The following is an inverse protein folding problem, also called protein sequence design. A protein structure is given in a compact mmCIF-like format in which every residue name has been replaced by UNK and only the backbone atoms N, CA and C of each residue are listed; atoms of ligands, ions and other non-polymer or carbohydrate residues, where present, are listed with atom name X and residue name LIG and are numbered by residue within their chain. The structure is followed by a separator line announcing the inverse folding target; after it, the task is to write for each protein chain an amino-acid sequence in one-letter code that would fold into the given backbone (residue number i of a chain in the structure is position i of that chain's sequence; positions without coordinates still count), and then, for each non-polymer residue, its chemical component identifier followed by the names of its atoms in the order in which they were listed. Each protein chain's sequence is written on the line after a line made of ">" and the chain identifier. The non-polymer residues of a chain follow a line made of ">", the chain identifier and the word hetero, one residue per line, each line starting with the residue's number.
data_IF_804710309826
#
_entry.id   IF_804710309826
#
_cell.length_a   1.000
_cell.length_b   1.000
_cell.length_c   1.000
_cell.angle_alpha   90.00
_cell.angle_beta   90.00
_cell.angle_gamma   90.00
#
_symmetry.space_group_name_H-M   'P 1'
#
loop_
_entity.id
_entity.type
_entity.pdbx_description
1 polymer ?
#
# COMPACT_ATOMS: atom_id res chain seq x y z
N UNK A 1 -47.34 -43.29 32.14
CA UNK A 1 -45.69 -42.55 32.34
C UNK A 1 -45.41 -41.99 30.78
N UNK A 2 -45.87 -40.66 31.34
CA UNK A 2 -45.09 -39.49 30.14
C UNK A 2 -43.69 -39.09 30.35
N UNK A 3 -42.67 -39.64 29.36
CA UNK A 3 -41.45 -38.76 29.23
C UNK A 3 -41.41 -37.64 28.73
N UNK A 4 -41.20 -36.56 29.61
CA UNK A 4 -40.66 -35.54 28.90
C UNK A 4 -39.25 -35.40 28.73
N UNK A 5 -38.97 -35.17 26.98
CA UNK A 5 -38.16 -34.60 26.62
C UNK A 5 -37.57 -33.71 26.86
N UNK A 6 -36.25 -33.03 27.58
CA UNK A 6 -35.66 -31.27 27.47
C UNK A 6 -34.54 -31.13 26.18
N UNK A 7 -35.19 -30.68 25.38
CA UNK A 7 -34.53 -29.88 24.55
C UNK A 7 -33.71 -28.76 24.93
N UNK A 8 -32.21 -28.91 24.96
CA UNK A 8 -31.15 -28.01 25.77
C UNK A 8 -30.65 -27.09 24.44
N UNK A 9 -31.42 -26.07 24.40
CA UNK A 9 -30.61 -25.20 23.16
C UNK A 9 -29.22 -24.54 23.57
N UNK A 10 -28.27 -25.27 22.99
CA UNK A 10 -26.74 -24.42 22.86
C UNK A 10 -27.13 -22.99 22.45
N UNK A 11 -26.81 -21.67 22.69
CA UNK A 11 -26.80 -20.59 22.28
C UNK A 11 -25.11 -20.79 22.00
N UNK A 12 -24.83 -20.75 20.80
CA UNK A 12 -23.30 -20.45 20.40
C UNK A 12 -23.09 -18.81 20.24
N UNK A 13 -23.14 -18.31 21.66
CA UNK A 13 -22.43 -16.97 21.19
C UNK A 13 -21.30 -16.62 20.39
N UNK A 14 -21.19 -16.42 19.10
CA UNK A 14 -20.21 -15.79 18.44
C UNK A 14 -19.51 -14.17 18.98
N UNK A 15 -18.31 -14.95 19.56
CA UNK A 15 -17.46 -13.98 20.40
C UNK A 15 -16.97 -13.25 18.95
N UNK A 16 -17.21 -11.84 18.12
CA UNK A 16 -16.35 -11.30 17.52
C UNK A 16 -15.20 -10.35 17.97
N UNK A 17 -14.43 -10.74 18.19
CA UNK A 17 -13.32 -11.02 19.06
C UNK A 17 -12.65 -9.97 18.20
N UNK A 18 -12.72 -8.48 18.58
CA UNK A 18 -12.11 -7.38 18.17
C UNK A 18 -10.85 -7.04 18.48
N UNK A 19 -10.35 -7.58 17.15
CA UNK A 19 -8.87 -8.04 16.86
C UNK A 19 -8.30 -6.56 16.90
N UNK A 20 -7.42 -6.32 18.24
CA UNK A 20 -6.44 -4.66 17.54
C UNK A 20 -5.85 -5.01 16.44
N UNK A 21 -6.10 -3.97 15.34
CA UNK A 21 -5.33 -3.73 14.38
C UNK A 21 -4.20 -3.70 14.81
N UNK A 22 -3.56 -4.73 14.72
CA UNK A 22 -2.00 -4.63 14.71
C UNK A 22 -0.98 -4.79 13.14
N UNK A 23 -0.03 -4.12 13.16
CA UNK A 23 0.36 -4.79 11.60
C UNK A 23 0.13 -6.35 11.20
N UNK A 24 -0.16 -6.16 9.55
CA UNK A 24 -0.15 -7.14 8.87
C UNK A 24 1.29 -8.34 9.41
N UNK A 25 0.64 -9.28 10.38
CA UNK A 25 1.72 -10.33 10.17
C UNK A 25 1.64 -11.49 8.89
N UNK A 26 2.73 -11.55 7.88
CA UNK A 26 2.37 -12.71 7.15
C UNK A 26 3.95 -13.42 7.31
N UNK A 27 3.29 -14.58 7.39
CA UNK A 27 4.20 -16.24 7.21
C UNK A 27 5.31 -16.22 5.67
N UNK A 28 6.72 -15.75 6.23
CA UNK A 28 7.56 -16.01 5.24
C UNK A 28 7.22 -17.31 4.20
N UNK A 29 7.38 -17.11 3.02
CA UNK A 29 7.27 -17.76 1.91
C UNK A 29 8.44 -18.83 1.83
N UNK A 30 8.34 -19.89 1.30
CA UNK A 30 9.91 -20.78 1.08
C UNK A 30 10.93 -19.41 0.35
N UNK A 31 12.27 -19.91 0.34
CA UNK A 31 13.01 -18.97 0.07
C UNK A 31 13.21 -18.61 -1.22
N UNK A 32 12.62 -19.42 -2.08
CA UNK A 32 12.55 -18.70 -3.74
C UNK A 32 10.84 -18.42 -4.37
N UNK A 33 10.44 -18.15 -2.98
CA UNK A 33 8.83 -17.31 -3.37
C UNK A 33 9.11 -16.00 -2.67
N UNK A 34 7.89 -15.02 -3.63
CA UNK A 34 8.01 -14.11 -3.29
C UNK A 34 6.54 -13.52 -2.65
N UNK A 35 5.51 -14.37 -2.93
CA UNK A 35 4.38 -14.08 -3.13
C UNK A 35 3.43 -14.37 -1.97
N UNK A 36 3.15 -13.08 -0.98
CA UNK A 36 2.56 -13.41 0.47
C UNK A 36 1.04 -12.51 0.70
N UNK A 37 0.00 -13.64 1.37
CA UNK A 37 -0.95 -12.72 2.02
C UNK A 37 -2.02 -13.25 0.11
N UNK A 38 -3.10 -12.69 0.41
CA UNK A 38 -4.62 -12.69 -0.12
C UNK A 38 -5.41 -11.46 -0.14
N UNK A 39 -5.46 -11.11 -1.40
CA UNK A 39 -6.68 -10.02 -1.61
C UNK A 39 -7.93 -10.05 -0.48
N UNK A 40 -8.26 -9.33 -0.14
CA UNK A 40 -9.42 -9.17 0.23
C UNK A 40 -10.69 -8.54 -0.36
N UNK A 41 -12.41 -9.55 -0.69
CA UNK A 41 -13.24 -8.55 -1.09
C UNK A 41 -14.26 -7.56 0.33
N UNK A 42 -13.96 -6.80 0.33
CA UNK A 42 -14.95 -5.67 1.20
C UNK A 42 -16.14 -4.72 0.52
N UNK A 43 -17.08 -4.92 1.55
CA UNK A 43 -18.59 -4.09 0.85
C UNK A 43 -18.41 -2.78 1.76
N UNK A 44 -18.37 -1.62 1.21
CA UNK A 44 -18.44 -0.69 1.65
C UNK A 44 -19.61 -0.81 2.86
N UNK A 45 -19.58 -0.09 4.01
CA UNK A 45 -20.58 -0.09 5.08
C UNK A 45 -21.03 1.59 5.05
N UNK A 46 -22.58 1.63 5.57
CA UNK A 46 -22.93 3.01 5.75
C UNK A 46 -21.88 4.23 7.06
N UNK A 47 -21.22 3.68 7.80
CA UNK A 47 -20.07 4.26 8.42
C UNK A 47 -18.77 4.87 8.06
N UNK A 48 -18.40 3.85 7.05
CA UNK A 48 -17.26 4.29 6.21
C UNK A 48 -17.49 5.63 5.61
N UNK A 49 -16.43 6.77 5.79
CA UNK A 49 -16.37 8.08 5.75
C UNK A 49 -15.72 8.11 4.49
N UNK A 50 -15.06 7.53 4.35
CA UNK A 50 -14.07 7.59 3.36
C UNK A 50 -12.91 6.49 3.26
N UNK A 51 -12.31 6.25 2.01
CA UNK A 51 -11.44 5.51 2.00
C UNK A 51 -10.08 5.19 2.34
N UNK A 52 -9.39 6.57 3.26
CA UNK A 52 -8.40 6.57 4.17
C UNK A 52 -8.93 5.54 5.90
N UNK A 53 -10.26 5.69 5.84
CA UNK A 53 -10.91 4.93 6.94
C UNK A 53 -11.24 3.90 6.81
N UNK A 54 -11.34 3.55 6.00
CA UNK A 54 -11.24 1.96 5.04
C UNK A 54 -10.51 1.54 5.02
N UNK A 55 -8.65 1.96 4.78
CA UNK A 55 -7.19 1.65 4.55
C UNK A 55 -6.85 1.57 6.08
N UNK A 56 -7.45 2.23 6.90
CA UNK A 56 -7.11 1.89 8.26
C UNK A 56 -7.93 0.80 9.11
N UNK A 57 -8.70 0.07 8.83
CA UNK A 57 -9.20 -0.83 8.77
C UNK A 57 -8.83 -2.47 8.45
N UNK A 58 -8.03 -2.27 7.29
CA UNK A 58 -7.02 -2.85 7.09
C UNK A 58 -5.75 -2.83 7.14
N UNK A 59 -5.23 -1.57 7.63
CA UNK A 59 -3.41 -1.62 7.79
C UNK A 59 -3.12 -1.29 6.31
N UNK A 60 -3.99 -0.74 5.52
CA UNK A 60 -3.64 -0.45 4.40
C UNK A 60 -3.37 1.18 3.97
N UNK A 61 -2.46 1.59 2.80
CA UNK A 61 -3.12 2.81 2.13
C UNK A 61 -4.24 2.80 1.41
N UNK A 62 -4.88 4.52 1.45
CA UNK A 62 -5.92 4.15 0.49
C UNK A 62 -5.34 4.61 -0.72
N UNK A 63 -4.02 5.41 -0.93
CA UNK A 63 -3.56 4.77 -2.65
C UNK A 63 -3.51 3.52 -3.15
N UNK A 64 -3.20 2.81 -2.18
CA UNK A 64 -3.06 1.51 -2.85
C UNK A 64 -4.77 0.93 -2.95
N UNK A 65 -5.68 0.84 -2.01
CA UNK A 65 -6.89 1.06 -2.26
C UNK A 65 -7.65 1.39 -3.94
N UNK A 66 -7.30 2.71 -4.03
CA UNK A 66 -7.75 3.17 -5.32
C UNK A 66 -6.92 2.86 -6.79
N UNK A 67 -5.57 2.28 -6.46
CA UNK A 67 -4.70 1.64 -7.70
C UNK A 67 -5.78 0.26 -7.74
N UNK A 68 -6.32 -0.56 -6.89
CA UNK A 68 -6.67 -1.64 -6.87
C UNK A 68 -7.94 -1.78 -7.08
N UNK A 69 -8.87 -0.56 -7.49
CA UNK A 69 -10.04 0.07 -7.62
C UNK A 69 -10.12 1.54 -8.58
N UNK A 70 -9.76 0.94 -9.55
CA UNK A 70 -9.25 2.00 -10.56
C UNK A 70 -11.01 3.00 -10.73
N UNK A 71 -11.63 2.95 -10.27
CA UNK A 71 -13.34 3.81 -10.85
C UNK A 71 -13.52 3.94 -9.18
N UNK A 72 -13.13 3.71 -8.66
CA UNK A 72 -13.52 4.23 -7.04
C UNK A 72 -13.33 5.42 -6.55
N UNK A 73 -14.52 6.05 -6.36
CA UNK A 73 -14.92 7.40 -5.68
C UNK A 73 -13.74 7.97 -4.17
N UNK A 74 -13.03 8.50 -4.07
CA UNK A 74 -12.93 9.29 -2.72
C UNK A 74 -13.36 8.59 -1.33
N UNK A 75 -14.86 8.75 -1.39
CA UNK A 75 -15.68 8.56 -0.58
C UNK A 75 -16.68 8.04 -1.41
N UNK A 76 -16.20 6.13 -1.12
CA UNK A 76 -17.48 5.61 -2.13
C UNK A 76 -18.85 5.19 -1.46
N UNK A 77 -19.96 4.57 -2.13
CA UNK A 77 -21.15 4.41 -1.68
C UNK A 77 -21.26 3.54 -0.76
N UNK A 78 -22.30 3.24 -0.05
CA UNK A 78 -22.12 2.18 0.75
C UNK A 78 -23.04 0.82 -0.54
N UNK A 79 -22.32 -0.42 0.09
CA UNK A 79 -22.43 -1.32 -0.86
C UNK A 79 -21.93 -1.73 -1.70
N UNK A 80 -20.98 -0.76 -2.42
CA UNK A 80 -20.35 -0.73 -3.10
C UNK A 80 -18.95 -1.77 -3.00
N UNK A 81 -18.69 -2.97 -4.14
CA UNK A 81 -17.85 -3.75 -3.31
C UNK A 81 -16.75 -3.77 -3.94
N UNK A 82 -15.37 -3.62 -3.21
CA UNK A 82 -14.01 -3.49 -3.52
C UNK A 82 -13.12 -4.31 -2.56
N UNK A 83 -11.78 -4.47 -3.92
CA UNK A 83 -10.57 -4.94 -3.15
C UNK A 83 -9.62 -4.35 -2.41
N UNK A 84 -9.18 -4.94 -1.54
CA UNK A 84 -8.73 -4.13 -0.41
C UNK A 84 -6.95 -5.39 -0.75
N UNK A 85 -6.07 -4.56 -1.36
CA UNK A 85 -5.02 -5.56 -1.78
C UNK A 85 -4.21 -5.60 -0.92
N UNK A 86 -4.22 -6.82 -0.14
CA UNK A 86 -3.13 -7.58 0.96
C UNK A 86 -2.52 -8.57 0.47
N UNK A 87 -2.79 -9.25 -0.77
CA UNK A 87 -1.86 -9.84 -1.34
C UNK A 87 -0.48 -9.06 -2.00
N UNK A 88 0.98 -9.39 -2.00
CA UNK A 88 1.60 -8.91 -2.56
C UNK A 88 2.62 -9.56 -2.73
N UNK A 89 3.96 -9.21 -3.60
CA UNK A 89 5.25 -9.65 -3.78
C UNK A 89 5.94 -9.18 -2.35
N UNK A 90 7.49 -9.52 -1.91
CA UNK A 90 7.88 -9.07 -1.15
C UNK A 90 9.22 -8.40 -2.00
N UNK A 91 9.59 -7.35 -1.89
CA UNK A 91 10.86 -6.82 -1.98
C UNK A 91 12.11 -7.92 -2.65
N UNK A 92 12.72 -7.34 -3.93
CA UNK A 92 14.21 -7.57 -4.33
C UNK A 92 15.13 -7.81 -3.26
N UNK A 93 15.32 -8.23 -2.43
CA UNK A 93 16.35 -7.50 -1.21
C UNK A 93 16.71 -8.42 -0.23
N UNK A 94 17.56 -8.71 0.57
CA UNK A 94 17.80 -9.42 1.26
C UNK A 94 16.57 -9.27 2.68
N UNK A 95 15.81 -10.41 2.83
CA UNK A 95 14.70 -10.53 4.18
C UNK A 95 15.69 -10.21 5.54
N UNK A 96 15.88 -8.79 5.96
CA UNK A 96 16.56 -8.65 6.54
C UNK A 96 16.12 -7.03 7.76
N UNK A 97 15.94 -6.47 8.78
CA UNK A 97 15.71 -5.71 9.28
C UNK A 97 14.38 -4.68 8.53
N UNK A 98 14.58 -3.34 8.25
CA UNK A 98 13.43 -2.76 7.47
C UNK A 98 13.68 -2.47 6.09
N UNK A 99 12.61 -2.83 5.39
CA UNK A 99 12.54 -2.58 3.59
C UNK A 99 11.58 -1.60 4.01
N UNK A 100 11.75 -0.21 2.78
CA UNK A 100 10.83 0.52 2.90
C UNK A 100 10.94 0.67 1.21
N UNK A 101 9.55 0.53 0.52
CA UNK A 101 9.27 1.00 -0.63
C UNK A 101 8.26 2.05 -1.18
N UNK A 102 9.01 2.54 -1.20
CA UNK A 102 8.52 4.42 -1.43
C UNK A 102 7.09 4.18 -2.21
N UNK A 103 7.19 3.85 -3.49
CA UNK A 103 6.70 3.28 -4.68
C UNK A 103 4.88 2.81 -4.03
N UNK A 104 5.25 1.64 -2.93
CA UNK A 104 3.99 1.20 -2.46
C UNK A 104 3.72 2.05 -0.98
N UNK A 105 4.21 2.70 -0.91
CA UNK A 105 4.32 3.31 0.48
C UNK A 105 3.87 2.13 1.60
N UNK A 106 4.50 1.38 1.63
CA UNK A 106 4.68 0.40 2.94
C UNK A 106 6.21 -0.04 2.91
N UNK A 107 6.14 -0.39 4.47
CA UNK A 107 7.26 -0.71 5.08
C UNK A 107 7.23 -2.03 5.38
N UNK A 108 8.09 -2.85 5.26
CA UNK A 108 8.17 -4.31 5.87
C UNK A 108 9.43 -4.47 6.63
N UNK A 109 9.22 -5.50 7.71
CA UNK A 109 10.18 -5.35 8.85
C UNK A 109 10.26 -6.81 8.71
N UNK A 110 11.64 -7.67 8.85
CA UNK A 110 11.69 -9.07 9.17
C UNK A 110 12.47 -9.09 10.62
N UNK A 111 11.16 -9.17 11.53
CA UNK A 111 11.95 -9.37 13.01
C UNK A 111 13.06 -10.34 13.30
N UNK A 112 14.09 -10.36 13.87
CA UNK A 112 15.28 -10.84 13.57
C UNK A 112 15.02 -13.06 14.43
N UNK A 113 15.03 -13.82 13.76
CA UNK A 113 14.73 -15.32 13.91
C UNK A 113 13.13 -15.80 13.83
N UNK A 114 12.73 -14.72 13.19
CA UNK A 114 10.97 -15.37 13.29
C UNK A 114 10.71 -15.24 11.88
N UNK A 115 10.00 -16.07 11.62
CA UNK A 115 9.63 -17.10 10.34
C UNK A 115 8.39 -15.96 9.67
N UNK A 116 8.29 -14.87 10.12
CA UNK A 116 7.33 -13.52 9.44
C UNK A 116 7.95 -12.12 9.00
N UNK A 117 7.19 -11.87 7.90
CA UNK A 117 7.01 -10.21 7.56
C UNK A 117 6.05 -9.80 8.08
N UNK A 118 6.80 -8.22 9.25
CA UNK A 118 5.50 -7.75 9.33
C UNK A 118 4.67 -6.19 8.32
N UNK A 119 3.64 -6.09 7.69
CA UNK A 119 4.10 -5.14 6.78
C UNK A 119 3.39 -3.91 7.19
N UNK A 120 3.52 -2.64 6.86
CA UNK A 120 2.83 -1.83 7.76
C UNK A 120 2.80 -0.58 6.61
N UNK A 121 1.45 0.03 6.45
CA UNK A 121 1.40 1.71 5.54
C UNK A 121 2.46 2.46 6.27
N UNK A 122 2.83 3.51 5.44
CA UNK A 122 3.83 4.72 5.76
C UNK A 122 3.33 6.00 4.60
N UNK A 123 3.54 6.58 5.32
CA UNK A 123 3.42 8.31 5.01
C UNK A 123 4.78 8.61 4.61
N UNK A 124 4.64 9.38 3.55
CA UNK A 124 6.42 9.34 2.94
C UNK A 124 6.88 10.84 2.26
N UNK A 125 8.07 11.40 2.26
CA UNK A 125 8.41 13.13 1.61
C UNK A 125 7.48 13.30 0.18
N UNK A 126 6.32 14.62 0.69
CA UNK A 126 6.16 15.29 -0.43
C UNK A 126 6.93 15.36 -1.79
N UNK A 127 6.61 15.77 -3.05
CA UNK A 127 7.16 15.85 -4.28
C UNK A 127 8.00 17.54 -3.59
N UNK A 128 9.31 17.16 -3.93
CA UNK A 128 10.39 18.58 -4.16
C UNK A 128 11.09 18.33 -2.56
N UNK A 129 10.43 17.71 -1.75
CA UNK A 129 11.04 17.17 -0.10
C UNK A 129 10.56 15.36 -0.15
N UNK A 130 11.62 14.64 -1.35
CA UNK A 130 11.51 13.60 -1.10
C UNK A 130 11.96 12.68 -0.23
N UNK A 131 11.29 11.35 0.12
CA UNK A 131 12.06 10.07 1.22
C UNK A 131 12.89 10.36 -0.12
N UNK A 132 14.90 10.19 0.30
CA UNK A 132 15.67 9.84 -0.30
C UNK A 132 15.36 7.73 -0.77
N UNK A 133 16.22 7.06 -1.72
CA UNK A 133 16.55 6.23 -1.90
C UNK A 133 17.67 6.15 -0.98
N UNK A 134 18.10 4.45 -0.51
CA UNK A 134 19.23 4.77 0.68
C UNK A 134 19.34 3.51 1.11
N UNK A 135 20.64 3.09 1.72
CA UNK A 135 20.81 2.04 2.51
C UNK A 135 21.48 2.62 3.85
N UNK A 136 21.04 1.80 5.10
CA UNK A 136 21.28 2.63 6.13
C UNK A 136 20.86 2.28 7.11
N UNK A 137 21.23 2.30 8.36
CA UNK A 137 20.47 1.52 9.42
C UNK A 137 19.98 2.62 10.33
N UNK A 138 19.24 2.13 11.66
CA UNK A 138 18.58 2.90 12.45
C UNK A 138 19.74 3.07 13.70
N UNK A 139 19.93 4.56 13.53
CA UNK A 139 20.95 5.18 14.48
C UNK A 139 20.37 5.18 15.99
N UNK A 140 19.30 6.13 16.63
CA UNK A 140 18.85 6.68 17.29
C UNK A 140 17.27 5.99 17.74
N UNK A 141 16.84 5.88 18.84
CA UNK A 141 15.59 4.97 19.20
C UNK A 141 15.11 6.46 20.34
N UNK A 142 14.42 7.22 19.81
CA UNK A 142 13.59 8.48 19.96
C UNK A 142 12.66 8.33 20.89
N UNK A 143 12.15 8.19 22.18
CA UNK A 143 10.63 8.06 23.09
C UNK A 143 10.26 9.38 23.32
N UNK A 144 8.87 9.90 22.84
CA UNK A 144 8.65 10.94 23.64
C UNK A 144 9.46 12.15 22.95
N UNK A 145 9.24 11.82 21.39
CA UNK A 145 10.24 13.14 20.99
C UNK A 145 10.23 14.57 20.80
N UNK A 146 10.50 15.40 21.28
CA UNK A 146 10.45 16.86 20.98
C UNK A 146 10.95 17.32 18.66
N UNK A 147 10.05 17.96 18.53
CA UNK A 147 10.55 18.76 17.39
C UNK A 147 10.12 19.84 17.12
N UNK A 148 11.60 19.95 16.25
CA UNK A 148 12.41 21.39 15.98
C UNK A 148 11.84 21.16 14.61
N UNK A 149 11.17 22.40 14.35
CA UNK A 149 10.64 22.66 12.90
C UNK A 149 11.90 23.38 12.24
N UNK A 150 12.16 22.95 11.20
CA UNK A 150 13.80 23.57 10.48
C UNK A 150 13.12 24.74 9.29
N UNK A 151 13.83 25.27 9.16
CA UNK A 151 13.99 26.77 8.76
C UNK A 151 12.95 26.57 7.52
N UNK A 152 13.19 25.67 6.72
CA UNK A 152 12.34 25.94 5.48
C UNK A 152 10.94 25.13 5.92
N UNK A 153 10.54 24.60 6.27
CA UNK A 153 9.39 23.93 7.45
C UNK A 153 8.54 25.37 7.73
N UNK A 154 9.26 25.69 8.90
CA UNK A 154 8.66 27.43 9.27
C UNK A 154 8.30 27.98 8.29
N UNK A 155 9.01 28.32 7.20
CA UNK A 155 8.99 28.84 6.15
C UNK A 155 7.67 28.62 5.60
N UNK A 156 7.54 27.39 4.93
CA UNK A 156 6.72 26.95 4.24
C UNK A 156 4.97 27.12 5.22
N UNK A 157 4.99 26.69 6.31
CA UNK A 157 4.08 27.17 7.22
C UNK A 157 3.90 28.80 7.57
N UNK A 158 4.37 29.22 7.15
CA UNK A 158 4.42 31.12 7.44
C UNK A 158 3.67 31.36 5.74
N UNK A 159 4.03 30.97 5.19
CA UNK A 159 3.15 31.08 3.62
C UNK A 159 2.11 30.30 4.03
N UNK A 160 1.47 30.04 4.47
CA UNK A 160 0.05 29.08 4.67
C UNK A 160 -0.70 29.71 5.92
N UNK A 161 0.08 30.92 6.11
CA UNK A 161 -0.46 32.09 7.87
C UNK A 161 -0.57 31.03 9.06
N UNK A 162 0.25 29.89 8.79
CA UNK A 162 0.63 29.28 10.01
C UNK A 162 2.07 29.50 10.97
N UNK A 163 1.91 30.12 12.24
CA UNK A 163 3.11 30.64 12.55
C UNK A 163 3.75 29.55 13.58
N UNK A 164 4.42 28.61 13.20
CA UNK A 164 4.55 27.38 14.44
C UNK A 164 5.80 28.19 15.30
N UNK A 165 5.97 27.20 16.75
CA UNK A 165 6.58 27.60 17.69
C UNK A 165 8.09 27.03 17.50
N UNK A 166 9.15 27.75 18.10
CA UNK A 166 10.27 27.21 17.52
C UNK A 166 10.30 25.45 18.45
N UNK A 167 9.86 25.14 19.25
CA UNK A 167 10.26 23.46 19.49
C UNK A 167 8.58 23.31 19.64
N UNK A 168 8.23 22.28 19.58
CA UNK A 168 6.95 21.57 20.13
C UNK A 168 7.34 20.01 21.32
N UNK A 169 6.79 20.53 22.11
CA UNK A 169 7.34 19.58 22.94
C UNK A 169 6.46 17.93 22.76
N UNK A 170 7.10 17.00 23.72
CA UNK A 170 6.30 15.35 23.04
C UNK A 170 4.67 16.08 23.96
N UNK A 171 4.11 15.52 23.37
CA UNK A 171 2.82 15.19 23.39
C UNK A 171 1.76 14.74 22.31
N UNK A 172 0.71 14.72 22.27
CA UNK A 172 -0.67 14.60 21.16
C UNK A 172 -0.45 15.42 20.26
N UNK A 173 0.02 16.95 20.08
CA UNK A 173 0.11 17.11 18.89
C UNK A 173 1.62 17.62 18.37
N UNK A 174 2.84 16.76 18.82
CA UNK A 174 3.43 16.52 18.42
C UNK A 174 3.34 16.06 16.87
N UNK A 175 3.96 16.26 15.81
CA UNK A 175 4.08 15.62 14.82
C UNK A 175 4.72 14.36 14.21
N UNK A 176 5.45 14.73 15.17
CA UNK A 176 6.64 13.00 15.10
C UNK A 176 5.89 11.73 16.54
N UNK A 177 4.60 12.11 16.91
CA UNK A 177 3.94 10.89 17.66
C UNK A 177 4.76 10.64 18.87
N UNK A 178 4.57 9.69 19.43
CA UNK A 178 5.42 9.33 21.06
C UNK A 178 6.20 8.19 20.61
N UNK A 179 7.19 7.89 19.10
CA UNK A 179 8.11 7.09 19.05
C UNK A 179 8.79 7.81 17.44
N UNK A 180 10.03 7.51 17.66
CA UNK A 180 11.12 8.15 16.55
C UNK A 180 12.25 6.87 16.41
N UNK A 181 12.19 6.64 15.38
CA UNK A 181 13.61 5.90 14.86
C UNK A 181 14.52 6.68 13.88
N UNK A 182 15.48 7.43 14.52
CA UNK A 182 16.38 8.50 13.46
C UNK A 182 17.31 7.22 12.56
N UNK A 183 17.85 7.81 11.69
CA UNK A 183 18.16 6.65 10.75
C UNK A 183 19.45 7.38 10.58
N UNK A 184 20.62 6.50 10.38
CA UNK A 184 22.40 6.89 10.45
C UNK A 184 22.10 7.73 8.89
N UNK A 185 21.88 8.47 8.50
CA UNK A 185 22.19 8.82 7.15
C UNK A 185 22.01 10.79 6.91
N UNK A 186 22.88 11.14 6.17
CA UNK A 186 23.03 12.47 6.12
C UNK A 186 23.28 12.74 7.48
N UNK A 187 23.13 13.84 8.03
CA UNK A 187 22.84 14.25 9.04
C UNK A 187 22.09 14.18 10.74
N UNK A 188 21.69 13.17 10.07
CA UNK A 188 20.06 12.16 11.13
C UNK A 188 18.68 12.78 10.74
N UNK A 189 18.77 13.68 9.74
CA UNK A 189 17.62 14.23 9.40
C UNK A 189 16.17 13.43 9.08
N UNK A 190 16.64 12.32 8.84
CA UNK A 190 15.78 11.00 8.41
C UNK A 190 15.17 10.46 9.51
N UNK A 191 13.75 9.98 9.15
CA UNK A 191 13.51 9.33 10.70
C UNK A 191 12.11 8.68 10.10
N UNK A 192 11.94 7.35 10.42
CA UNK A 192 10.26 6.60 10.35
C UNK A 192 9.87 6.98 12.15
N UNK A 193 8.69 7.45 12.22
CA UNK A 193 8.04 7.97 13.16
C UNK A 193 6.65 8.50 13.56
N UNK A 194 6.33 8.09 14.39
CA UNK A 194 4.35 8.10 14.39
C UNK A 194 4.18 9.53 14.23
N UNK A 195 2.71 9.96 14.65
CA UNK A 195 2.15 10.88 13.67
C UNK A 195 1.23 11.40 14.34
N UNK A 196 0.93 13.20 14.79
CA UNK A 196 -0.83 13.38 15.18
C UNK A 196 -1.66 13.31 14.25
N UNK A 197 -0.95 13.46 12.96
CA UNK A 197 -2.09 13.31 11.89
C UNK A 197 -2.50 11.88 11.07
N UNK A 198 -2.98 11.13 11.80
CA UNK A 198 -3.03 9.78 11.50
C UNK A 198 -3.51 9.71 9.87
N UNK A 199 -4.50 10.76 8.98
CA UNK A 199 -4.76 10.88 8.00
C UNK A 199 -3.94 10.89 7.11
N UNK A 200 -2.33 11.09 7.45
CA UNK A 200 -1.27 11.66 6.58
C UNK A 200 -0.77 10.13 5.86
N UNK A 201 -0.61 9.07 6.69
CA UNK A 201 -0.57 7.60 6.29
C UNK A 201 -0.76 7.23 5.31
N UNK A 202 -0.13 6.85 4.35
CA UNK A 202 -0.29 6.17 2.74
C UNK A 202 -0.44 7.38 2.01
N UNK A 203 0.15 8.47 1.87
CA UNK A 203 0.04 10.01 1.49
C UNK A 203 1.37 10.37 0.96
N UNK A 204 1.81 11.12 0.09
CA UNK A 204 3.03 11.86 -0.20
C UNK A 204 3.12 12.91 0.38
N UNK A 205 3.07 13.29 1.79
CA UNK A 205 2.90 14.69 2.28
C UNK A 205 4.09 15.50 3.68
N UNK A 206 5.22 14.66 3.95
CA UNK A 206 6.18 14.77 4.83
C UNK A 206 7.32 15.49 4.26
N UNK A 207 8.27 16.04 5.08
CA UNK A 207 9.48 16.48 4.73
C UNK A 207 10.63 16.01 4.26
N UNK A 208 10.16 14.11 3.97
CA UNK A 208 11.11 13.38 3.75
C UNK A 208 11.29 12.29 5.06
N UNK A 209 10.63 12.52 5.83
CA UNK A 209 10.34 11.39 7.14
C UNK A 209 9.48 10.52 6.47
N UNK A 210 9.32 9.54 7.16
CA UNK A 210 8.60 8.05 7.11
C UNK A 210 7.65 8.01 8.59
N UNK A 211 6.07 8.60 7.81
CA UNK A 211 5.49 8.63 8.83
C UNK A 211 4.32 7.14 9.50
N UNK A 212 4.16 6.50 10.36
CA UNK A 212 3.44 5.63 10.26
C UNK A 212 1.93 5.94 11.87
N UNK A 213 1.27 4.88 11.57
CA UNK A 213 0.27 5.01 12.70
C UNK A 213 0.76 4.84 14.02
N UNK A 214 0.45 5.50 15.10
CA UNK A 214 0.54 5.47 16.89
C UNK A 214 1.14 3.83 17.02
N UNK A 215 -0.27 2.75 16.53
CA UNK A 215 0.17 1.55 17.17
C UNK A 215 1.57 1.21 16.38
N UNK A 216 1.28 1.10 15.09
CA UNK A 216 2.45 0.10 14.67
C UNK A 216 4.06 0.80 14.68
N UNK A 217 4.15 2.12 14.90
CA UNK A 217 5.39 2.93 15.38
C UNK A 217 5.90 2.23 16.79
N UNK A 218 4.44 2.42 17.66
CA UNK A 218 4.44 1.69 19.09
C UNK A 218 5.31 -0.14 18.82
N UNK A 219 4.88 -0.63 17.77
CA UNK A 219 5.22 -2.08 17.75
C UNK A 219 6.68 -2.08 16.98
N UNK A 220 7.15 -1.26 15.87
CA UNK A 220 8.32 -1.37 14.67
C UNK A 220 8.91 -1.22 16.42
N UNK A 221 9.00 -0.13 17.17
CA UNK A 221 10.22 0.50 18.09
C UNK A 221 10.09 -0.67 18.61
N UNK A 222 9.24 -0.83 19.90
CA UNK A 222 9.71 -2.01 20.40
C UNK A 222 10.47 -3.40 20.18
N UNK A 223 10.74 -3.83 19.03
CA UNK A 223 11.03 -4.89 18.72
C UNK A 223 12.80 -4.07 17.95
N UNK A 224 12.67 -3.41 17.33
CA UNK A 224 13.53 -3.01 16.64
C UNK A 224 14.96 -2.24 17.30
N UNK A 225 16.30 -2.42 16.84
CA UNK A 225 17.55 -2.17 17.58
C UNK A 225 18.22 -1.34 17.21
N UNK A 226 19.20 -0.55 17.75
CA UNK A 226 19.84 0.44 17.40
C UNK A 226 20.70 -0.56 16.53
N UNK A 227 21.22 -0.19 15.27
CA UNK A 227 22.13 -1.08 14.38
C UNK A 227 21.11 -1.75 13.15
N UNK A 228 19.66 -1.66 13.24
CA UNK A 228 18.65 -2.76 12.56
C UNK A 228 19.19 -2.29 10.82
N UNK A 229 19.50 -2.66 9.72
CA UNK A 229 19.80 -2.87 8.51
C UNK A 229 18.54 -1.76 8.02
N UNK A 230 18.38 -0.47 7.46
CA UNK A 230 17.29 -0.04 6.43
C UNK A 230 17.44 0.30 4.79
N UNK A 231 16.70 -0.19 4.48
CA UNK A 231 16.84 0.42 2.74
C UNK A 231 15.51 0.89 2.56
N UNK A 232 15.63 1.52 2.00
CA UNK A 232 14.98 2.73 1.17
C UNK A 232 15.27 2.59 -0.12
N UNK A 233 14.06 2.05 -0.85
CA UNK A 233 13.70 1.30 -2.41
C UNK A 233 12.50 2.34 -2.95
N UNK A 234 12.27 2.49 -4.23
CA UNK A 234 11.70 2.90 -5.15
C UNK A 234 11.36 1.95 -6.19
N UNK A 235 10.49 0.81 -6.25
CA UNK A 235 10.33 0.06 -6.73
C UNK A 235 8.62 -0.14 -6.67
N UNK A 236 8.25 -0.05 -8.00
CA UNK A 236 7.29 0.93 -8.90
C UNK A 236 6.29 -0.74 -9.32
N UNK A 237 7.63 -1.56 -9.98
CA UNK A 237 7.26 -2.34 -10.77
C UNK A 237 7.78 -3.89 -9.95
N UNK A 238 7.89 -5.31 -9.28
CA UNK A 238 8.02 -6.55 -8.87
C UNK A 238 7.82 -7.65 -10.02
N UNK A 239 8.60 -8.75 -9.91
CA UNK A 239 7.48 -9.65 -10.72
C UNK A 239 8.61 -10.95 -9.99
N UNK A 240 7.90 -12.19 -10.52
CA UNK A 240 8.37 -13.34 -9.50
C UNK A 240 8.33 -14.57 -10.27
N UNK A 241 8.84 -15.32 -10.20
CA UNK A 241 8.40 -17.04 -10.38
C UNK A 241 8.87 -17.81 -9.51
N UNK A 242 7.44 -18.36 -9.17
CA UNK A 242 7.20 -19.12 -8.07
C UNK A 242 7.45 -20.60 -8.11
N UNK A 243 7.58 -21.29 -6.84
CA UNK A 243 8.14 -22.56 -6.53
C UNK A 243 7.10 -23.66 -7.71
N UNK A 244 5.86 -23.33 -7.94
CA UNK A 244 4.86 -23.85 -8.32
C UNK A 244 4.89 -23.91 -10.14
N UNK A 245 6.21 -22.75 -10.34
CA UNK A 245 5.75 -22.01 -12.17
C UNK A 245 5.17 -21.27 -12.46
N UNK A 246 4.38 -20.86 -11.48
CA UNK A 246 3.35 -19.47 -11.22
C UNK A 246 4.53 -18.39 -11.65
N UNK A 247 3.77 -17.57 -12.53
CA UNK A 247 4.40 -15.98 -12.82
C UNK A 247 3.78 -14.83 -12.29
N UNK A 248 4.23 -13.86 -11.32
CA UNK A 248 3.60 -12.43 -11.03
C UNK A 248 4.31 -11.33 -11.29
N UNK A 249 3.45 -10.58 -11.78
CA UNK A 249 3.83 -9.00 -11.85
C UNK A 249 3.02 -8.59 -10.61
N UNK A 250 3.69 -7.63 -10.26
CA UNK A 250 2.87 -6.47 -9.42
C UNK A 250 3.07 -4.95 -9.54
N UNK A 251 2.30 -4.07 -9.94
CA UNK A 251 2.84 -2.82 -10.52
C UNK A 251 2.15 -1.95 -9.92
N UNK A 252 3.10 -0.59 -9.47
CA UNK A 252 2.36 0.17 -9.01
C UNK A 252 2.47 1.76 -9.48
N UNK A 253 1.49 2.38 -9.31
CA UNK A 253 1.85 3.61 -9.80
C UNK A 253 3.23 4.50 -9.11
N UNK A 254 3.74 5.09 -10.47
CA UNK A 254 5.35 5.41 -10.27
C UNK A 254 5.37 6.86 -9.60
N UNK A 255 6.20 7.19 -8.44
CA UNK A 255 6.01 8.68 -7.99
C UNK A 255 6.38 9.35 -9.20
N UNK A 256 5.28 10.55 -8.98
CA UNK A 256 6.36 11.57 -9.87
C UNK A 256 6.62 12.63 -9.15
N UNK A 257 7.62 13.31 -10.17
CA UNK A 257 8.49 14.39 -9.43
C UNK A 257 7.66 15.64 -10.19
N UNK A 258 6.68 15.94 -10.44
CA UNK A 258 6.31 16.88 -11.05
C UNK A 258 4.59 16.85 -10.46
N UNK A 259 4.10 18.00 -9.83
CA UNK A 259 2.80 18.04 -9.59
C UNK A 259 1.94 17.41 -10.66
N UNK A 260 1.80 17.99 -11.73
CA UNK A 260 0.94 17.78 -13.01
C UNK A 260 1.60 16.49 -13.95
N UNK A 261 2.42 16.01 -13.72
CA UNK A 261 2.43 14.10 -14.17
C UNK A 261 1.25 13.90 -13.50
N UNK A 262 0.61 13.01 -15.11
CA UNK A 262 -0.05 12.01 -15.11
C UNK A 262 0.61 10.55 -14.72
N UNK A 263 0.30 10.14 -13.02
CA UNK A 263 0.92 8.66 -12.66
C UNK A 263 0.61 7.57 -13.57
N UNK A 264 -0.57 7.86 -14.68
CA UNK A 264 -0.89 6.77 -15.21
C UNK A 264 -0.23 5.80 -16.35
N UNK A 265 0.12 7.96 -17.05
CA UNK A 265 0.81 7.53 -18.30
C UNK A 265 2.38 7.12 -18.04
N UNK A 266 3.29 7.84 -17.10
CA UNK A 266 4.46 7.98 -16.92
C UNK A 266 5.10 6.54 -17.54
N UNK A 267 6.13 6.70 -18.17
CA UNK A 267 7.41 5.30 -18.60
C UNK A 267 7.72 5.28 -17.14
N UNK A 268 8.01 3.47 -17.02
CA UNK A 268 8.83 2.90 -15.75
C UNK A 268 10.34 2.63 -16.21
N UNK A 269 11.23 2.86 -14.97
CA UNK A 269 12.08 1.94 -15.13
C UNK A 269 11.96 0.74 -14.97
N UNK A 270 12.40 -0.21 -15.93
CA UNK A 270 12.36 -1.47 -15.50
C UNK A 270 13.46 -2.22 -14.64
N UNK A 271 12.90 -3.10 -13.77
CA UNK A 271 13.97 -3.88 -12.57
C UNK A 271 14.34 -4.57 -13.61
N UNK A 272 15.99 -5.09 -13.29
CA UNK A 272 16.54 -5.92 -13.51
C UNK A 272 16.43 -7.05 -13.70
N UNK A 273 16.27 -7.59 -14.82
CA UNK A 273 16.11 -9.39 -15.38
C UNK A 273 14.56 -9.27 -15.95
N UNK A 274 13.58 -8.15 -15.96
CA UNK A 274 12.12 -7.78 -16.16
C UNK A 274 12.36 -8.41 -17.71
N UNK A 275 13.14 -8.07 -18.44
CA UNK A 275 12.89 -8.15 -19.45
C UNK A 275 13.42 -9.76 -20.26
N UNK A 276 13.85 -10.32 -19.31
CA UNK A 276 14.24 -11.68 -19.52
C UNK A 276 13.25 -12.68 -19.16
N UNK A 277 12.43 -11.83 -18.18
CA UNK A 277 11.56 -12.19 -17.28
C UNK A 277 10.32 -12.34 -18.05
N UNK A 278 10.04 -11.64 -19.12
CA UNK A 278 9.01 -11.15 -19.98
C UNK A 278 9.34 -12.09 -21.44
N UNK A 279 10.40 -12.00 -21.98
CA UNK A 279 10.82 -12.81 -23.13
C UNK A 279 10.56 -14.32 -22.93
N UNK A 280 10.14 -15.00 -21.52
CA UNK A 280 10.05 -16.19 -21.25
C UNK A 280 8.80 -16.60 -22.00
N UNK A 281 8.94 -17.87 -22.89
CA UNK A 281 8.05 -18.39 -23.29
C UNK A 281 6.60 -19.28 -22.62
N UNK A 282 7.09 -19.13 -21.13
CA UNK A 282 6.06 -19.36 -19.67
C UNK A 282 5.40 -18.10 -19.72
N UNK A 283 5.40 -17.19 -20.27
CA UNK A 283 4.72 -15.52 -19.88
C UNK A 283 4.38 -15.48 -20.77
N UNK A 284 2.93 -14.87 -20.69
CA UNK A 284 2.00 -14.56 -21.43
C UNK A 284 2.23 -12.72 -21.43
N UNK A 285 3.10 -12.70 -22.45
CA UNK A 285 3.06 -10.77 -22.67
C UNK A 285 2.31 -10.31 -22.39
N UNK A 286 0.85 -10.22 -23.10
CA UNK A 286 -0.31 -9.87 -22.99
C UNK A 286 -0.82 -9.51 -21.92
N UNK A 287 -0.97 -10.45 -21.17
CA UNK A 287 -1.04 -9.85 -19.32
C UNK A 287 -0.11 -9.23 -18.81
N UNK A 288 1.21 -9.23 -19.20
CA UNK A 288 2.17 -8.39 -18.49
C UNK A 288 1.78 -6.70 -18.74
N UNK A 289 1.89 -6.81 -20.61
CA UNK A 289 1.32 -5.20 -20.69
C UNK A 289 0.09 -4.52 -20.06
N UNK A 290 -0.51 -5.82 -19.70
CA UNK A 290 -2.35 -5.13 -19.25
C UNK A 290 -1.96 -4.94 -17.94
N UNK A 291 -1.05 -5.51 -17.06
CA UNK A 291 -0.40 -5.31 -15.40
C UNK A 291 -0.20 -3.73 -15.53
N UNK A 292 1.05 -3.33 -16.77
CA UNK A 292 1.95 -2.24 -16.60
C UNK A 292 0.90 -1.37 -16.91
N UNK A 293 -0.31 -1.48 -17.77
CA UNK A 293 -1.29 -0.47 -18.12
C UNK A 293 -2.19 0.26 -16.84
N UNK A 294 -2.68 -1.31 -16.12
CA UNK A 294 -3.63 -1.38 -15.29
C UNK A 294 -3.06 -0.77 -13.60
N UNK A 295 -1.88 -1.24 -13.31
CA UNK A 295 -1.45 -0.28 -12.03
C UNK A 295 -1.85 -0.95 -10.81
N UNK A 296 -2.39 -1.75 -10.77
CA UNK A 296 -3.60 -2.62 -9.89
C UNK A 296 -2.83 -2.54 -8.47
N UNK A 297 -1.60 -2.30 -8.03
CA UNK A 297 -0.73 -2.33 -6.97
C UNK A 297 -1.25 -3.45 -6.14
N UNK A 298 -1.00 -4.48 -6.77
CA UNK A 298 -1.46 -5.99 -5.92
C UNK A 298 -1.08 -7.25 -7.89
N UNK A 299 -0.12 -8.04 -6.95
CA UNK A 299 -0.01 -9.35 -8.09
C UNK A 299 -1.32 -9.90 -8.71
N UNK A 300 -0.58 -10.17 -9.63
CA UNK A 300 -1.17 -10.16 -11.19
C UNK A 300 -0.51 -11.56 -11.91
N UNK A 301 -1.17 -12.76 -11.99
CA UNK A 301 -0.95 -14.16 -12.75
C UNK A 301 -0.43 -13.71 -14.50
N UNK A 302 0.98 -13.69 -14.64
CA UNK A 302 1.10 -13.72 -15.72
C UNK A 302 1.53 -14.71 -16.95
N UNK A 303 1.59 -16.01 -16.00
CA UNK A 303 1.21 -17.61 -16.41
C UNK A 303 1.13 -17.86 -17.73
N UNK A 304 1.50 -18.05 -19.05
CA UNK A 304 1.27 -18.45 -20.53
C UNK A 304 -0.04 -19.66 -20.01
N UNK A 305 -1.43 -19.40 -20.74
CA UNK A 305 -2.32 -20.72 -20.80
C UNK A 305 -3.09 -20.70 -19.27
N UNK A 306 -2.94 -19.81 -18.47
CA UNK A 306 -3.26 -19.62 -17.59
C UNK A 306 -4.70 -18.35 -17.67
N UNK A 307 -5.71 -18.64 -17.59
CA UNK A 307 -6.67 -17.58 -17.60
C UNK A 307 -6.79 -16.17 -16.05
N UNK A 308 -6.25 -15.02 -16.64
CA UNK A 308 -6.09 -13.98 -15.27
C UNK A 308 -7.17 -14.29 -14.80
N UNK A 309 -7.58 -14.45 -13.63
CA UNK A 309 -8.53 -13.83 -12.65
C UNK A 309 -8.05 -12.93 -12.18
N UNK A 310 -8.75 -11.92 -12.88
CA UNK A 310 -8.85 -10.62 -12.47
C UNK A 310 -9.90 -10.62 -12.26
N UNK A 311 -10.41 -10.45 -10.74
CA UNK A 311 -11.89 -10.12 -10.52
C UNK A 311 -12.42 -8.58 -10.39
N UNK A 312 -13.36 -8.68 -11.89
CA UNK A 312 -13.54 -7.31 -12.68
C UNK A 312 -14.84 -7.27 -11.34
N UNK A 313 -14.30 -6.06 -10.80
CA UNK A 313 -15.30 -5.14 -10.20
C UNK A 313 -16.16 -4.34 -11.72
N UNK A 314 -17.20 -4.82 -11.98
CA UNK A 314 -18.17 -4.40 -12.49
C UNK A 314 -17.67 -4.19 -14.54
N UNK A 315 -18.08 -5.32 -14.90
CA UNK A 315 -18.09 -5.34 -16.30
C UNK A 315 -19.49 -4.99 -16.70
N UNK A 316 -19.65 -4.00 -16.98
CA UNK A 316 -20.57 -2.69 -17.96
C UNK A 316 -20.41 -3.81 -19.41
N UNK A 317 -21.72 -4.55 -19.30
CA UNK A 317 -22.29 -5.03 -20.04
C UNK A 317 -22.31 -4.40 -21.88
N UNK A 318 -21.72 -4.04 -22.48
CA UNK A 318 -21.98 -3.65 -23.87
C UNK A 318 -22.79 -4.61 -24.48
N UNK A 319 -24.00 -3.66 -24.71
CA UNK A 319 -24.93 -4.60 -25.36
C UNK A 319 -24.50 -4.27 -26.91
N UNK A 320 -24.89 -5.35 -27.31
CA UNK A 320 -24.58 -5.63 -29.07
C UNK A 320 -26.22 -5.27 -29.69
N UNK A 321 -26.21 -3.94 -30.03
CA UNK A 321 -27.30 -3.22 -30.41
C UNK A 321 -26.74 -4.21 -32.21
N UNK A 322 -27.33 -5.27 -32.48
CA UNK A 322 -27.14 -5.01 -33.97
C UNK A 322 -27.85 -4.11 -35.01
N UNK A 323 -27.36 -3.63 -35.88
CA UNK A 323 -27.50 -2.82 -36.90
C UNK A 323 -28.72 -3.61 -38.27
N UNK A 324 -30.17 -3.30 -38.43
CA UNK A 324 -30.79 -3.64 -39.24
C UNK A 324 -30.36 -3.16 -40.51
N UNK A 325 -29.94 -3.34 -41.85
CA UNK A 325 -29.79 -2.25 -42.98
C UNK A 325 -31.25 -2.06 -43.74
N UNK A 326 -31.57 -0.89 -43.79
CA UNK A 326 -32.64 -0.98 -44.87
C UNK A 326 -32.18 0.32 -45.75
N UNK A 327 -32.22 -0.17 -47.17
CA UNK A 327 -32.11 0.99 -48.43
C UNK A 327 -33.53 1.64 -48.26
N UNK A 328 -33.36 2.65 -48.81
CA UNK A 328 -34.48 3.59 -49.21
C UNK A 328 -33.55 4.94 -49.98
N UNK A 329 -33.57 5.19 -51.28
CA UNK A 329 -33.62 6.08 -51.54
C UNK A 329 -33.71 7.42 -51.56
N UNK A 330 -32.93 8.23 -52.72
CA UNK A 330 -32.52 9.31 -53.15
C UNK A 330 -34.50 9.57 -53.65
N UNK A 331 -34.96 10.94 -53.09
CA UNK A 331 -35.75 11.94 -54.58
C UNK A 331 -35.13 13.44 -53.46
N UNK A 332 -35.29 14.14 -54.22
CA UNK A 332 -35.15 15.37 -54.31
C UNK A 332 -36.53 15.89 -54.39
N UNK A 333 -36.58 16.93 -54.03
CA UNK A 333 -37.18 18.01 -55.16
C UNK A 333 -37.84 19.64 -54.14
N UNK A 334 -37.70 20.41 -54.67
CA UNK A 334 -37.86 22.12 -54.39
C UNK A 334 -37.87 22.46 -52.83
#
# INVERSE_FOLDING_TARGET
>A
MKRASVITLMLIGAYSAIQAAWAVDYPLPQANSRLVGQNQTYTVQEGDKNLQAIARKFDTAAMLILEANNTIAPVPKPGTLITIPSQLLLPDAPREGIIVNLAELRLYYFPPGENIVQVFPIGIGLQGLETPVMETRVGQKIPNPTWTPTAGIRKRSLERGITLPPVVPAGPNNPLGRFALRLAHGNGEYLIHGTSAPDSVGLRVSSGCMRMNAPDIKALFAQVRTGTPVRVINEPIKYSIEPNGMRYVEVHRPLSPEEEQNVQTMPYVLPAGFTQFKDNKAVDNSLVERALYRRAGYPVTVTAGQASVVSNGAEVKSAQNGVPGEDAEVRATQ
#
